data_IF_763231227648
#
_entry.id   IF_763231227648
#
_cell.length_a   1.000
_cell.length_b   1.000
_cell.length_c   1.000
_cell.angle_alpha   90.00
_cell.angle_beta   90.00
_cell.angle_gamma   90.00
#
_symmetry.space_group_name_H-M   'P 1'
#
loop_
_entity.id
_entity.type
_entity.pdbx_description
1 polymer ?
#
# COMPACT_ATOMS: atom_id res chain seq x y z
N UNK A 1 -18.71 13.58 8.72
CA UNK A 1 -17.58 12.06 9.37
C UNK A 1 -17.26 12.17 8.91
N UNK A 2 -15.62 12.57 8.48
CA UNK A 2 -14.61 12.06 7.64
C UNK A 2 -14.14 10.78 8.27
N UNK A 3 -14.16 9.68 7.69
CA UNK A 3 -13.45 8.47 7.94
C UNK A 3 -12.52 8.55 7.59
N UNK A 4 -11.90 8.05 8.67
CA UNK A 4 -10.39 7.86 9.11
C UNK A 4 -9.55 6.73 8.15
N UNK A 5 -8.97 7.01 6.91
CA UNK A 5 -8.41 6.10 6.41
C UNK A 5 -7.38 5.13 7.35
N UNK A 6 -7.77 3.93 8.32
CA UNK A 6 -6.62 3.71 8.57
C UNK A 6 -6.00 2.59 8.18
N UNK A 7 -4.61 3.30 7.73
CA UNK A 7 -3.54 2.69 7.21
C UNK A 7 -2.92 1.09 7.95
N UNK A 8 -3.13 0.07 8.16
CA UNK A 8 -2.53 -1.41 8.72
C UNK A 8 -1.30 -1.63 7.61
N UNK A 9 0.07 -1.41 7.77
CA UNK A 9 1.24 -2.43 7.83
C UNK A 9 1.01 -3.50 8.07
N UNK A 10 0.24 -4.15 7.22
CA UNK A 10 0.16 -6.05 7.91
C UNK A 10 1.16 -6.92 7.52
N UNK A 11 2.45 -6.57 8.66
CA UNK A 11 3.62 -7.58 8.56
C UNK A 11 4.40 -7.93 7.55
N UNK A 12 5.76 -7.27 7.67
CA UNK A 12 6.47 -8.16 6.70
C UNK A 12 7.11 -9.69 7.27
N UNK A 13 5.90 -10.28 6.59
CA UNK A 13 6.23 -11.66 5.93
C UNK A 13 7.89 -11.71 5.87
N UNK A 14 8.80 -12.35 7.08
CA UNK A 14 10.69 -12.28 7.03
C UNK A 14 10.34 -13.62 6.18
N UNK A 15 9.69 -14.42 6.29
CA UNK A 15 9.65 -16.14 5.82
C UNK A 15 9.66 -16.50 4.44
N UNK A 16 8.62 -15.59 3.40
CA UNK A 16 8.73 -15.24 1.84
C UNK A 16 8.95 -14.63 1.10
N UNK A 17 9.74 -13.36 2.06
CA UNK A 17 9.84 -12.16 1.09
C UNK A 17 9.04 -11.84 0.20
N UNK A 18 8.03 -11.20 0.83
CA UNK A 18 6.99 -10.82 0.07
C UNK A 18 6.55 -9.34 1.07
N UNK A 19 6.22 -8.33 1.05
CA UNK A 19 5.29 -7.24 1.57
C UNK A 19 4.06 -7.47 1.42
N UNK A 20 3.31 -7.57 2.53
CA UNK A 20 1.75 -7.20 1.99
C UNK A 20 1.21 -5.74 3.13
N UNK A 21 0.38 -5.30 1.89
CA UNK A 21 -0.06 -3.90 2.44
C UNK A 21 -1.76 -4.28 2.36
N UNK A 22 -2.19 -3.53 3.51
CA UNK A 22 -3.43 -3.76 3.71
C UNK A 22 -3.93 -2.47 4.26
N UNK A 23 -5.23 -1.73 3.46
CA UNK A 23 -6.10 -1.02 3.69
C UNK A 23 -7.50 -0.80 3.86
N UNK A 24 -8.24 -0.24 4.41
CA UNK A 24 -9.47 0.44 4.00
C UNK A 24 -9.66 1.72 3.45
N UNK A 25 -10.63 1.39 2.20
CA UNK A 25 -10.81 2.45 1.48
C UNK A 25 -12.63 2.52 1.14
N UNK A 26 -13.35 3.53 0.69
CA UNK A 26 -14.74 3.75 0.52
C UNK A 26 -14.93 2.59 -0.66
N UNK A 27 -15.78 1.50 -0.56
CA UNK A 27 -16.39 1.02 -1.48
C UNK A 27 -16.92 1.57 -3.16
N UNK A 28 -16.44 1.19 -3.96
CA UNK A 28 -16.34 1.57 -5.45
C UNK A 28 -15.23 2.38 -6.07
N UNK A 29 -14.37 2.94 -5.09
CA UNK A 29 -13.19 3.86 -4.97
C UNK A 29 -12.49 3.50 -5.32
N UNK A 30 -11.26 4.06 -6.40
CA UNK A 30 -9.85 3.59 -7.16
C UNK A 30 -8.92 4.25 -6.00
N UNK A 31 -7.82 3.93 -5.41
CA UNK A 31 -6.54 4.18 -4.91
C UNK A 31 -5.65 3.67 -5.69
N UNK A 32 -4.45 4.67 -5.19
CA UNK A 32 -2.83 4.46 -5.68
C UNK A 32 -2.49 4.01 -4.32
N UNK A 33 -1.59 2.89 -4.66
CA UNK A 33 -0.43 2.85 -4.51
C UNK A 33 0.96 3.10 -4.42
N UNK A 34 1.58 4.15 -3.85
CA UNK A 34 2.68 5.00 -3.87
C UNK A 34 4.15 4.24 -3.20
N UNK A 35 4.78 4.28 -3.75
CA UNK A 35 6.48 3.88 -3.21
C UNK A 35 7.03 4.86 -3.03
N UNK A 36 8.53 5.13 -2.56
CA UNK A 36 8.98 6.29 -2.29
C UNK A 36 10.78 5.32 -1.80
N UNK A 37 11.68 5.71 -1.92
CA UNK A 37 13.20 5.65 -1.61
C UNK A 37 13.50 5.98 -0.32
N UNK A 38 12.81 7.51 -0.13
CA UNK A 38 13.53 9.11 0.72
C UNK A 38 12.40 9.69 1.28
N UNK A 39 11.06 9.13 1.45
CA UNK A 39 10.05 9.80 2.40
C UNK A 39 9.48 11.09 1.18
N UNK A 40 10.47 11.54 0.08
CA UNK A 40 10.45 12.65 -0.02
C UNK A 40 9.26 12.98 -1.47
N UNK A 41 10.30 11.99 -2.63
CA UNK A 41 9.49 11.58 -3.53
C UNK A 41 8.93 10.24 -3.56
N UNK A 42 7.62 10.42 -4.00
CA UNK A 42 7.04 9.18 -4.65
C UNK A 42 5.96 8.69 -5.92
N UNK A 43 6.32 7.96 -6.17
CA UNK A 43 6.24 7.56 -7.61
C UNK A 43 4.89 6.51 -7.24
N UNK A 44 3.62 6.44 -8.41
CA UNK A 44 2.54 5.83 -8.25
C UNK A 44 3.70 3.90 -8.54
N UNK A 45 2.96 2.94 -8.53
CA UNK A 45 3.06 1.52 -8.60
C UNK A 45 2.12 0.84 -8.76
N UNK A 46 0.90 1.30 -8.08
CA UNK A 46 -0.27 0.48 -8.43
C UNK A 46 -1.76 0.88 -8.08
N UNK A 47 -2.70 0.91 -8.58
CA UNK A 47 -4.26 1.26 -8.61
C UNK A 47 -4.91 0.44 -8.67
N UNK A 48 -5.61 0.05 -7.47
CA UNK A 48 -6.50 -0.36 -6.54
C UNK A 48 -8.05 0.00 -6.83
N UNK A 49 -8.59 -0.84 -6.76
CA UNK A 49 -10.35 -0.17 -6.54
C UNK A 49 -10.76 -1.15 -5.22
N UNK A 50 -11.40 -0.02 -4.49
CA UNK A 50 -11.98 -0.67 -3.09
C UNK A 50 -13.00 -1.34 -3.73
N UNK A 51 -13.53 -2.78 -3.55
CA UNK A 51 -14.64 -3.30 -4.26
C UNK A 51 -15.59 -3.56 -2.86
N UNK A 52 -15.25 -3.64 -1.55
CA UNK A 52 -15.87 -4.19 -0.25
C UNK A 52 -15.54 -3.43 0.89
N UNK A 53 -14.64 -2.65 0.50
CA UNK A 53 -14.22 -1.63 2.00
C UNK A 53 -12.98 -1.81 2.21
N UNK A 54 -11.91 -3.01 1.30
CA UNK A 54 -10.77 -3.36 1.81
C UNK A 54 -9.65 -3.26 0.39
N UNK A 55 -8.64 -2.63 0.89
CA UNK A 55 -7.62 -3.00 -0.23
C UNK A 55 -6.03 -3.86 -0.01
N UNK A 56 -5.98 -4.91 -0.97
CA UNK A 56 -4.86 -5.72 -0.96
C UNK A 56 -3.96 -5.38 -1.34
N UNK A 57 -2.51 -5.15 -1.27
CA UNK A 57 -1.33 -5.16 -2.49
C UNK A 57 -0.09 -6.05 -1.86
N UNK A 58 0.38 -7.12 -2.60
CA UNK A 58 1.96 -7.46 -2.20
C UNK A 58 2.47 -7.27 -3.31
N UNK A 59 4.09 -7.67 -3.02
CA UNK A 59 5.14 -7.07 -3.73
C UNK A 59 6.12 -8.18 -3.26
N UNK A 60 6.74 -8.51 -4.14
CA UNK A 60 7.99 -9.37 -3.96
C UNK A 60 9.23 -8.59 -3.36
N UNK A 61 9.89 -8.56 -2.10
CA UNK A 61 10.84 -7.37 -1.56
C UNK A 61 11.78 -8.44 -2.47
N UNK A 62 12.87 -7.69 -3.13
CA UNK A 62 14.64 -8.20 -3.82
C UNK A 62 15.41 -7.54 -2.54
N UNK A 63 16.34 -8.19 -2.73
CA UNK A 63 17.83 -8.29 -1.74
C UNK A 63 18.85 -7.08 -1.59
N UNK A 64 18.71 -7.00 -2.84
CA UNK A 64 19.27 -5.49 -3.39
C UNK A 64 18.31 -4.48 -3.54
N UNK A 65 17.38 -3.98 -3.07
CA UNK A 65 17.26 -3.21 -3.38
C UNK A 65 16.69 -2.21 -1.73
N UNK A 66 16.86 -0.99 -1.83
CA UNK A 66 16.96 0.40 -1.10
C UNK A 66 15.59 -0.24 -0.28
N UNK A 67 15.82 0.45 0.93
CA UNK A 67 14.15 0.84 1.67
C UNK A 67 13.20 1.52 0.88
N UNK A 68 12.09 0.96 1.04
CA UNK A 68 11.32 0.88 0.36
C UNK A 68 10.10 0.98 1.37
N UNK A 69 9.34 2.13 0.91
CA UNK A 69 8.45 3.19 1.65
C UNK A 69 6.96 2.92 0.92
N UNK A 70 5.89 2.98 1.48
CA UNK A 70 4.78 2.15 0.94
C UNK A 70 3.83 3.35 1.33
N UNK A 71 2.41 3.86 0.81
CA UNK A 71 1.30 4.39 0.84
C UNK A 71 0.65 4.60 0.21
N UNK A 72 -1.09 4.04 0.59
CA UNK A 72 -2.40 4.31 -0.42
C UNK A 72 -2.83 5.96 -0.17
N UNK A 73 -3.59 6.50 -1.52
CA UNK A 73 -3.61 7.51 -1.27
C UNK A 73 -5.34 7.70 -1.95
N UNK A 74 -6.12 8.56 -1.14
CA UNK A 74 -7.41 7.95 -1.01
C UNK A 74 -7.65 8.91 -2.85
N UNK A 75 -9.01 8.81 -3.49
CA UNK A 75 -9.19 9.56 -4.80
C UNK A 75 -8.82 10.71 -5.08
#
# INVERSE_FOLDING_TARGET
>A
MLTVTQLKIADLLLANRMMNLTANGAPGTNHVVQTSTNLMNWTPLATLNSSDGALQFNEAVYTNNPLHFYRVTAP
#
